data_IF_913847385290
#
_entry.id   IF_913847385290
#
_cell.length_a   1.000
_cell.length_b   1.000
_cell.length_c   1.000
_cell.angle_alpha   90.00
_cell.angle_beta   90.00
_cell.angle_gamma   90.00
#
_symmetry.space_group_name_H-M   'P 1'
#
loop_
_entity.id
_entity.type
_entity.pdbx_description
1 polymer ?
#
# COMPACT_ATOMS: atom_id res chain seq x y z
N UNK A 1 -3.67 22.98 25.10
CA UNK A 1 -3.14 23.27 23.69
C UNK A 1 -2.39 21.73 23.54
N UNK A 2 -2.76 21.11 22.59
CA UNK A 2 -2.40 19.41 22.86
C UNK A 2 -1.73 19.71 21.18
N UNK A 3 -0.04 19.21 21.71
CA UNK A 3 0.78 18.74 20.49
C UNK A 3 0.29 18.40 19.23
N UNK A 4 0.40 18.97 17.92
CA UNK A 4 -0.17 18.29 17.14
C UNK A 4 1.01 17.15 16.60
N UNK A 5 0.51 15.90 16.94
CA UNK A 5 1.20 14.54 16.99
C UNK A 5 2.15 14.58 15.26
N UNK A 6 3.47 14.61 15.79
CA UNK A 6 4.08 14.68 14.23
C UNK A 6 3.90 13.36 13.65
N UNK A 7 2.77 13.62 12.57
CA UNK A 7 2.49 12.02 11.68
C UNK A 7 3.26 12.24 11.09
N UNK A 8 4.21 10.79 11.05
CA UNK A 8 5.29 10.58 10.69
C UNK A 8 4.69 10.30 8.80
N UNK A 9 4.71 11.25 8.09
CA UNK A 9 4.64 10.70 6.79
C UNK A 9 4.67 10.11 6.07
N UNK A 10 3.40 9.20 6.14
CA UNK A 10 3.34 7.78 5.68
C UNK A 10 3.40 7.89 3.67
N UNK A 11 4.55 7.14 3.35
CA UNK A 11 4.50 6.70 1.93
C UNK A 11 3.56 6.66 1.46
N UNK A 12 2.81 7.51 0.44
CA UNK A 12 1.46 7.14 -0.01
C UNK A 12 2.17 6.86 -1.28
N UNK A 13 1.56 5.81 -2.05
CA UNK A 13 1.58 5.22 -3.87
C UNK A 13 0.49 5.34 -4.12
N UNK A 14 -0.19 6.48 -5.50
CA UNK A 14 -1.37 6.33 -5.47
C UNK A 14 -1.72 5.17 -6.87
N UNK A 15 -2.74 4.40 -6.91
CA UNK A 15 -3.15 3.39 -7.57
C UNK A 15 -3.85 3.99 -9.17
N UNK A 16 -4.62 5.12 -8.64
CA UNK A 16 -5.57 6.21 -9.36
C UNK A 16 -6.55 7.00 -8.52
N UNK A 17 -7.27 7.82 -9.14
CA UNK A 17 -7.80 8.77 -8.58
C UNK A 17 -8.33 8.61 -6.82
N UNK A 18 -9.05 7.79 -6.70
CA UNK A 18 -9.81 7.26 -6.12
C UNK A 18 -8.77 6.15 -4.88
N UNK A 19 -7.88 5.42 -5.08
CA UNK A 19 -7.39 4.23 -4.76
C UNK A 19 -5.62 4.67 -4.20
N UNK A 20 -5.19 4.55 -2.94
CA UNK A 20 -3.55 4.78 -2.91
C UNK A 20 -3.20 3.29 -1.74
N UNK A 21 -1.69 2.98 -1.84
CA UNK A 21 -1.37 2.27 -1.15
C UNK A 21 -0.56 3.11 0.24
N UNK A 22 -0.75 2.84 1.71
CA UNK A 22 -0.43 3.51 2.81
C UNK A 22 0.52 2.64 2.77
N UNK A 23 2.14 2.81 3.32
CA UNK A 23 3.59 2.31 3.65
C UNK A 23 3.68 2.21 4.65
N UNK A 24 3.81 1.37 5.94
CA UNK A 24 4.16 1.55 7.18
C UNK A 24 4.99 0.67 7.69
N UNK A 25 6.77 0.94 7.06
CA UNK A 25 7.19 -0.02 7.49
C UNK A 25 7.50 -1.04 8.68
N UNK A 26 7.38 -0.11 9.83
CA UNK A 26 7.53 -0.33 11.11
C UNK A 26 6.22 -1.62 11.70
N UNK A 27 5.37 -1.61 10.48
CA UNK A 27 3.91 -2.07 11.19
C UNK A 27 4.14 -3.82 10.99
N UNK A 28 3.30 -4.83 11.69
CA UNK A 28 2.97 -6.08 11.16
C UNK A 28 2.35 -5.96 9.51
N UNK A 29 1.26 -5.74 9.78
CA UNK A 29 0.62 -4.92 8.20
C UNK A 29 1.45 -3.52 7.53
N UNK A 30 2.58 -4.10 7.32
CA UNK A 30 3.41 -3.05 6.42
C UNK A 30 2.52 -2.10 5.05
N UNK A 31 1.54 -2.73 4.38
CA UNK A 31 1.43 -1.83 3.03
C UNK A 31 -0.40 -1.98 3.78
N UNK A 32 -0.99 -0.98 3.34
CA UNK A 32 -2.02 -1.01 2.94
C UNK A 32 -3.16 -0.16 2.15
N UNK A 33 -4.18 -1.03 1.61
CA UNK A 33 -4.78 0.02 0.15
C UNK A 33 -5.93 -0.24 0.98
N UNK A 34 -6.39 1.45 0.12
CA UNK A 34 -7.49 2.52 0.49
C UNK A 34 -7.96 3.04 -0.44
N UNK A 35 -9.23 3.10 0.05
CA UNK A 35 -9.94 4.23 -1.33
C UNK A 35 -10.54 5.29 -0.54
N UNK A 36 -10.81 6.46 -1.17
CA UNK A 36 -12.05 7.31 -1.05
C UNK A 36 -12.94 7.30 -1.28
N UNK A 37 -14.07 6.61 -0.41
CA UNK A 37 -14.99 6.18 -0.47
C UNK A 37 -16.36 7.19 -0.36
N UNK A 38 -16.90 7.91 -0.64
CA UNK A 38 -17.82 9.46 -0.55
C UNK A 38 -16.80 10.44 0.78
N UNK A 39 -15.88 10.62 0.04
CA UNK A 39 -15.03 11.69 1.11
C UNK A 39 -14.24 10.76 2.21
N UNK A 40 -14.29 9.67 2.17
CA UNK A 40 -13.77 9.28 3.43
C UNK A 40 -12.69 8.62 3.21
N UNK A 41 -11.66 7.78 3.74
CA UNK A 41 -10.55 7.01 3.39
C UNK A 41 -11.55 5.79 4.37
N UNK A 42 -11.49 4.39 3.33
CA UNK A 42 -11.77 3.10 3.10
C UNK A 42 -10.83 2.24 3.34
N UNK A 43 -10.26 1.16 4.26
CA UNK A 43 -9.41 0.38 4.25
C UNK A 43 -10.14 -0.62 3.19
N UNK A 44 -9.54 -1.18 1.98
CA UNK A 44 -9.46 -2.32 1.28
C UNK A 44 -8.76 -3.60 1.04
N UNK A 45 -8.04 -3.08 1.93
CA UNK A 45 -7.20 -4.56 2.59
C UNK A 45 -5.59 -3.92 3.36
N UNK A 46 -4.87 -5.15 3.71
CA UNK A 46 -3.45 -4.71 4.47
C UNK A 46 -2.90 -5.77 4.20
N UNK A 47 -1.39 -5.84 4.02
CA UNK A 47 -0.13 -7.19 3.62
C UNK A 47 0.59 -7.11 4.40
N UNK A 48 1.64 -7.90 4.79
CA UNK A 48 2.76 -8.13 5.46
C UNK A 48 3.70 -8.31 3.83
N UNK A 49 3.96 -6.77 3.10
CA UNK A 49 4.94 -7.20 2.40
C UNK A 49 5.92 -7.41 2.31
N UNK A 50 6.81 -6.81 3.23
CA UNK A 50 7.65 -7.68 3.59
C UNK A 50 8.05 -8.88 3.40
N UNK A 51 7.10 -10.04 4.35
CA UNK A 51 7.61 -11.11 4.34
C UNK A 51 6.57 -11.72 3.62
N UNK A 52 5.47 -11.62 2.69
CA UNK A 52 4.87 -12.26 1.78
C UNK A 52 5.21 -11.22 0.36
N UNK A 53 5.91 -10.87 -0.12
CA UNK A 53 5.92 -9.81 -1.10
C UNK A 53 5.64 -10.97 -2.84
N UNK A 54 5.89 -12.36 -2.65
CA UNK A 54 5.54 -13.50 -3.65
C UNK A 54 4.24 -13.22 -3.81
N UNK A 55 3.44 -12.96 -2.60
CA UNK A 55 1.60 -13.38 -2.92
C UNK A 55 1.24 -11.74 -3.24
N UNK A 56 1.97 -10.72 -3.49
CA UNK A 56 1.57 -9.24 -3.57
C UNK A 56 0.68 -9.03 -4.87
N UNK A 57 0.90 -9.85 -6.00
CA UNK A 57 0.06 -9.70 -7.43
C UNK A 57 -1.31 -10.68 -7.10
N UNK A 58 -1.51 -11.68 -6.26
CA UNK A 58 -2.61 -11.85 -6.07
C UNK A 58 -3.60 -11.46 -4.87
N UNK A 59 -2.84 -10.64 -4.41
CA UNK A 59 -3.74 -9.41 -3.12
C UNK A 59 -3.70 -8.36 -3.81
N UNK A 60 -3.16 -7.93 -4.81
CA UNK A 60 -3.72 -6.61 -5.16
C UNK A 60 -5.20 -7.12 -6.44
N UNK A 61 -4.81 -8.02 -7.21
CA UNK A 61 -5.47 -8.51 -8.25
C UNK A 61 -7.23 -8.62 -7.61
N UNK A 62 -7.28 -9.33 -6.36
CA UNK A 62 -8.63 -9.31 -5.25
C UNK A 62 -9.03 -7.82 -4.89
N UNK A 63 -8.28 -7.09 -5.08
CA UNK A 63 -9.00 -5.37 -4.68
C UNK A 63 -9.34 -4.94 -5.35
N UNK A 64 -7.96 -4.89 -6.69
CA UNK A 64 -8.60 -4.59 -8.14
C UNK A 64 -8.64 -5.08 -9.29
N UNK A 65 -9.69 -5.83 -9.73
CA UNK A 65 -9.28 -7.06 -10.63
C UNK A 65 -9.17 -6.60 -11.95
N UNK A 66 -9.69 -5.23 -12.52
CA UNK A 66 -9.14 -4.60 -13.66
C UNK A 66 -7.81 -4.19 -13.88
N UNK A 67 -7.02 -4.52 -12.94
CA UNK A 67 -5.19 -4.23 -12.94
C UNK A 67 -4.85 -5.59 -13.60
N UNK A 68 -3.89 -5.29 -14.62
CA UNK A 68 -2.68 -5.98 -15.23
C UNK A 68 -1.64 -6.25 -15.09
N UNK A 69 -0.86 -7.56 -15.38
CA UNK A 69 0.44 -8.01 -14.60
C UNK A 69 1.40 -6.70 -14.47
N UNK A 70 1.59 -6.11 -15.77
CA UNK A 70 2.46 -5.14 -15.96
C UNK A 70 2.58 -3.87 -15.19
N UNK A 71 1.00 -3.57 -14.72
CA UNK A 71 0.99 -2.26 -13.85
C UNK A 71 1.20 -3.10 -12.53
N UNK A 72 1.01 -4.12 -11.93
CA UNK A 72 1.21 -4.94 -10.37
C UNK A 72 2.60 -4.76 -10.29
N UNK A 73 3.54 -4.98 -11.51
CA UNK A 73 4.70 -5.28 -11.80
C UNK A 73 5.36 -3.98 -10.98
N UNK A 74 5.13 -2.84 -11.92
CA UNK A 74 5.58 -1.82 -11.65
C UNK A 74 5.38 -0.36 -10.33
N UNK A 75 3.99 -1.54 -9.70
CA UNK A 75 3.54 -1.13 -8.51
C UNK A 75 4.82 -1.47 -7.36
N UNK A 76 5.21 -2.93 -8.02
CA UNK A 76 5.77 -3.89 -6.59
C UNK A 76 7.20 -3.23 -6.87
N UNK A 77 7.94 -2.53 -7.98
CA UNK A 77 9.25 -1.84 -8.02
C UNK A 77 9.23 -0.28 -7.48
N UNK A 78 7.80 0.42 -7.47
CA UNK A 78 7.78 1.57 -6.75
C UNK A 78 7.68 1.42 -5.19
N UNK A 79 6.92 0.15 -4.85
CA UNK A 79 6.96 -0.24 -3.14
C UNK A 79 8.18 -0.53 -2.70
N UNK A 80 9.14 -1.69 -3.30
CA UNK A 80 10.02 -2.39 -2.84
C UNK A 80 11.27 -1.26 -2.16
N UNK A 81 11.46 -0.11 -2.91
CA UNK A 81 12.46 0.85 -2.03
C UNK A 81 12.05 1.34 -0.90
N UNK A 82 10.73 1.17 -0.26
CA UNK A 82 10.49 1.48 1.06
C UNK A 82 10.71 0.13 2.15
N UNK A 83 10.85 -0.79 1.71
CA UNK A 83 11.13 -1.85 2.28
C UNK A 83 13.00 -2.18 2.14
N UNK A 84 13.74 -2.57 3.34
CA UNK A 84 14.64 -2.98 3.23
C UNK A 84 14.52 -4.63 3.08
N UNK A 85 14.90 -5.00 1.97
CA UNK A 85 15.05 -6.38 1.06
C UNK A 85 16.21 -6.83 1.07
N UNK A 86 16.22 -7.74 2.27
CA UNK A 86 17.24 -8.25 2.13
C UNK A 86 17.47 -9.01 0.76
N UNK A 87 18.49 -8.89 0.19
CA UNK A 87 19.01 -9.92 -1.14
C UNK A 87 19.56 -11.43 -0.88
#
# INVERSE_FOLDING_TARGET
MAMLDQSVVKPIVALDDHRYIAIIPDAEYNLEVWEKKNGRPHRMGRMDYKFHRDTFAGFIYRLMPSVNLVQIHDLQKQINPFFDLEV
#
